data_IF_434678156898
#
_entry.id   IF_434678156898
#
_cell.length_a   1.000
_cell.length_b   1.000
_cell.length_c   1.000
_cell.angle_alpha   90.00
_cell.angle_beta   90.00
_cell.angle_gamma   90.00
#
_symmetry.space_group_name_H-M   'P 1'
#
loop_
_entity.id
_entity.type
_entity.pdbx_description
1 polymer ?
#
# COMPACT_ATOMS: atom_id res chain seq x y z
N UNK A 1 35.46 28.91 -17.84
CA UNK A 1 34.92 28.87 -16.67
C UNK A 1 34.00 27.90 -16.82
N UNK A 2 33.78 26.91 -16.10
CA UNK A 2 32.96 25.73 -16.01
C UNK A 2 31.76 26.22 -15.72
N UNK A 3 30.38 26.37 -16.93
CA UNK A 3 29.17 26.68 -16.30
C UNK A 3 28.48 25.57 -15.64
N UNK A 4 28.53 25.57 -14.37
CA UNK A 4 28.21 24.28 -13.61
C UNK A 4 26.58 24.82 -13.83
N UNK A 5 26.01 24.06 -14.50
CA UNK A 5 24.68 24.17 -14.72
C UNK A 5 23.68 24.02 -13.55
N UNK A 6 22.91 25.14 -13.09
CA UNK A 6 22.17 25.88 -12.23
C UNK A 6 21.30 24.29 -11.25
N UNK A 7 20.78 23.70 -12.59
CA UNK A 7 20.60 22.30 -12.62
C UNK A 7 20.80 21.55 -11.51
N UNK A 8 22.23 21.25 -11.85
CA UNK A 8 23.44 20.78 -10.97
C UNK A 8 23.87 20.80 -9.52
N UNK A 9 23.49 22.25 -9.49
CA UNK A 9 23.86 23.06 -8.56
C UNK A 9 22.69 23.09 -7.51
N UNK A 10 21.29 22.96 -7.92
CA UNK A 10 20.27 22.87 -7.79
C UNK A 10 19.84 21.43 -6.70
N UNK A 11 20.46 20.37 -7.33
CA UNK A 11 20.39 18.98 -7.19
C UNK A 11 21.66 18.67 -6.07
N UNK A 12 22.45 19.40 -6.11
CA UNK A 12 23.60 19.01 -5.02
C UNK A 12 23.03 19.56 -4.21
N UNK A 13 22.32 20.93 -4.05
CA UNK A 13 22.00 22.03 -2.96
C UNK A 13 20.62 21.47 -1.99
N UNK A 14 20.48 20.24 -2.80
CA UNK A 14 19.30 19.09 -1.49
C UNK A 14 20.48 18.60 -1.07
N UNK A 15 20.66 18.85 0.49
CA UNK A 15 21.30 18.41 1.34
C UNK A 15 20.45 17.25 2.33
N UNK A 16 20.06 16.85 1.83
CA UNK A 16 19.01 15.70 2.24
C UNK A 16 20.38 14.67 2.50
N UNK A 17 20.22 14.66 3.99
CA UNK A 17 21.03 14.02 4.62
C UNK A 17 20.48 12.39 4.55
N UNK A 18 21.10 11.04 4.21
CA UNK A 18 20.75 9.80 3.69
C UNK A 18 20.48 9.41 5.06
N UNK A 19 20.83 9.82 6.11
CA UNK A 19 19.78 9.33 7.51
C UNK A 19 18.99 9.83 7.75
N UNK A 20 18.45 11.05 7.65
CA UNK A 20 17.09 11.55 7.36
C UNK A 20 16.25 10.77 6.24
N UNK A 21 16.48 10.18 5.40
CA UNK A 21 15.98 9.80 4.59
C UNK A 21 15.72 8.40 5.06
N UNK A 22 16.57 7.61 5.71
CA UNK A 22 16.37 6.13 6.13
C UNK A 22 15.28 6.68 7.57
N UNK A 23 15.72 7.89 8.57
CA UNK A 23 14.37 7.86 9.18
C UNK A 23 12.88 8.27 9.07
N UNK A 24 12.86 8.61 7.91
CA UNK A 24 11.67 9.26 7.43
C UNK A 24 11.05 7.95 6.62
N UNK A 25 11.85 7.28 5.57
CA UNK A 25 11.33 5.94 5.41
C UNK A 25 10.56 4.87 6.81
N UNK A 26 11.53 4.61 7.76
CA UNK A 26 11.57 3.77 8.92
C UNK A 26 9.65 4.34 9.54
N UNK A 27 9.69 5.48 10.03
CA UNK A 27 8.20 6.25 10.43
C UNK A 27 7.42 5.86 9.11
N UNK A 28 7.52 6.15 7.95
CA UNK A 28 6.59 6.17 6.96
C UNK A 28 5.80 4.38 6.93
N UNK A 29 6.91 3.43 6.99
CA UNK A 29 6.59 1.93 7.29
C UNK A 29 5.81 1.32 8.68
N UNK A 30 6.11 2.41 9.89
CA UNK A 30 5.39 2.37 11.03
C UNK A 30 3.85 2.68 10.92
N UNK A 31 4.09 4.13 10.38
CA UNK A 31 2.70 4.83 10.23
C UNK A 31 1.87 3.52 9.24
N UNK A 32 2.21 2.95 8.07
CA UNK A 32 1.22 1.77 7.37
C UNK A 32 1.16 0.86 8.07
N UNK A 33 1.71 0.22 8.79
CA UNK A 33 1.82 -0.93 10.09
C UNK A 33 1.05 -0.30 10.95
N UNK A 34 0.85 0.78 11.70
CA UNK A 34 -0.08 1.25 12.50
C UNK A 34 -1.64 1.64 11.33
N UNK A 35 -1.91 1.56 10.39
CA UNK A 35 -3.07 1.71 9.01
C UNK A 35 -3.29 0.52 9.13
N UNK A 36 -2.58 -0.72 9.33
CA UNK A 36 -2.71 -2.36 9.16
C UNK A 36 -3.96 -2.65 10.36
N UNK A 37 -3.93 -1.84 11.44
CA UNK A 37 -4.96 -2.31 12.84
C UNK A 37 -6.27 -2.15 12.48
N UNK A 38 -7.27 -2.75 12.65
CA UNK A 38 -8.35 -3.40 12.56
C UNK A 38 -9.16 -2.15 12.99
N UNK A 39 -8.87 -1.46 13.71
CA UNK A 39 -9.12 0.76 14.40
C UNK A 39 -9.47 1.16 13.27
N UNK A 40 -8.23 1.40 12.50
CA UNK A 40 -8.42 2.17 11.68
C UNK A 40 -9.23 1.77 10.61
N UNK A 41 -8.81 0.77 9.93
CA UNK A 41 -9.90 0.32 8.67
C UNK A 41 -11.46 -0.03 8.89
N UNK A 42 -11.78 -0.14 10.38
CA UNK A 42 -13.59 0.21 10.50
C UNK A 42 -13.63 1.72 10.56
N UNK A 43 -13.00 2.18 11.01
CA UNK A 43 -13.31 3.89 10.69
C UNK A 43 -13.46 4.50 9.09
N UNK A 44 -12.47 3.39 8.31
CA UNK A 44 -12.29 3.70 6.72
C UNK A 44 -13.98 3.43 6.75
N UNK A 45 -14.07 2.46 6.80
CA UNK A 45 -15.47 1.46 6.36
C UNK A 45 -16.78 2.75 6.85
N UNK A 46 -16.79 2.30 8.33
CA UNK A 46 -18.27 4.33 8.17
C UNK A 46 -17.80 4.96 7.27
N UNK A 47 -16.71 5.51 7.02
CA UNK A 47 -16.95 6.97 6.44
C UNK A 47 -17.83 6.51 4.70
N UNK A 48 -16.85 5.48 4.37
CA UNK A 48 -17.18 4.68 3.08
C UNK A 48 -18.86 5.02 2.84
N UNK A 49 -19.60 3.79 4.11
CA UNK A 49 -20.75 3.67 3.85
C UNK A 49 -21.60 5.02 4.24
N UNK A 50 -20.91 6.31 4.65
CA UNK A 50 -21.21 7.42 5.19
C UNK A 50 -21.63 8.22 3.55
N UNK A 51 -20.46 7.73 2.93
CA UNK A 51 -19.92 8.67 1.64
C UNK A 51 -21.09 8.30 0.63
N UNK A 52 -21.10 6.81 0.64
CA UNK A 52 -21.98 6.17 -0.38
C UNK A 52 -23.75 6.73 -0.35
N UNK A 53 -24.04 6.82 1.00
CA UNK A 53 -25.51 6.91 1.52
C UNK A 53 -25.73 8.88 1.06
N UNK A 54 -24.62 9.38 1.29
CA UNK A 54 -24.77 10.79 1.04
C UNK A 54 -24.90 11.12 -0.52
N UNK A 55 -23.95 10.09 -1.15
CA UNK A 55 -24.20 10.40 -3.18
C UNK A 55 -24.78 9.55 -3.44
N UNK A 56 -26.16 8.85 -2.83
CA UNK A 56 -27.02 7.76 -3.29
C UNK A 56 -26.10 7.20 -4.21
N UNK A 57 -25.07 6.47 -4.13
CA UNK A 57 -24.08 5.73 -4.95
C UNK A 57 -24.57 4.35 -4.08
N UNK A 58 -24.61 2.97 -5.19
CA UNK A 58 -24.76 1.42 -4.16
C UNK A 58 -23.77 1.66 -3.90
N UNK A 59 -23.74 0.78 -2.12
CA UNK A 59 -22.72 0.22 -1.53
C UNK A 59 -22.19 -1.03 -1.86
N UNK A 60 -20.51 -0.92 -1.46
CA UNK A 60 -19.71 -2.26 -1.78
C UNK A 60 -20.63 -3.60 -1.52
N UNK A 61 -20.64 -4.39 -2.79
CA UNK A 61 -20.99 -5.67 -2.68
C UNK A 61 -19.92 -6.16 -2.93
N UNK A 62 -20.11 -7.53 -2.43
CA UNK A 62 -19.23 -8.81 -3.07
C UNK A 62 -19.16 -8.55 -4.53
N UNK A 63 -17.80 -9.42 -5.25
CA UNK A 63 -17.80 -8.91 -6.76
C UNK A 63 -18.60 -11.06 -7.02
N UNK A 64 -19.36 -10.30 -7.57
CA UNK A 64 -20.39 -12.08 -8.49
C UNK A 64 -19.19 -12.86 -9.14
N UNK A 65 -19.55 -13.59 -8.83
CA UNK A 65 -19.17 -14.58 -9.54
C UNK A 65 -19.67 -14.98 -10.91
N UNK A 66 -18.83 -14.99 -11.74
CA UNK A 66 -19.23 -14.96 -13.36
C UNK A 66 -19.23 -16.67 -12.99
N UNK A 67 -20.54 -17.31 -13.05
CA UNK A 67 -20.56 -18.58 -12.83
C UNK A 67 -19.79 -19.63 -14.15
N UNK A 68 -18.82 -20.13 -13.57
CA UNK A 68 -17.94 -20.87 -14.58
C UNK A 68 -19.21 -22.07 -14.88
N UNK A 69 -19.98 -22.90 -15.86
CA UNK A 69 -20.78 -23.56 -16.24
C UNK A 69 -20.25 -25.04 -15.03
N UNK A 70 -21.00 -25.32 -13.96
CA UNK A 70 -21.09 -26.30 -13.16
C UNK A 70 -20.69 -27.78 -13.77
N UNK A 71 -19.66 -28.08 -14.58
CA UNK A 71 -19.35 -29.66 -14.22
C UNK A 71 -18.80 -30.17 -13.68
N UNK A 72 -19.89 -31.28 -13.33
CA UNK A 72 -19.64 -32.58 -12.59
C UNK A 72 -18.37 -32.55 -11.21
N UNK A 73 -19.10 -32.81 -10.14
CA UNK A 73 -17.97 -32.81 -8.52
C UNK A 73 -17.85 -32.15 -7.63
N UNK A 74 -18.93 -32.37 -6.80
CA UNK A 74 -19.02 -31.95 -5.31
C UNK A 74 -17.78 -31.74 -4.51
N UNK A 75 -17.51 -30.42 -4.92
CA UNK A 75 -17.04 -29.84 -3.38
C UNK A 75 -17.99 -28.40 -3.67
N UNK A 76 -18.46 -28.97 -2.42
CA UNK A 76 -19.28 -28.06 -2.10
C UNK A 76 -18.51 -27.30 -0.72
N UNK A 77 -17.56 -26.32 -0.97
CA UNK A 77 -16.85 -25.39 -0.55
C UNK A 77 -17.56 -24.06 -0.34
N UNK A 78 -18.60 -24.11 0.10
CA UNK A 78 -19.85 -23.33 0.31
C UNK A 78 -18.96 -21.75 0.40
N UNK A 79 -19.18 -20.66 -0.10
CA UNK A 79 -18.43 -19.29 0.46
C UNK A 79 -19.36 -19.12 1.55
N UNK A 80 -19.23 -19.29 2.43
CA UNK A 80 -19.27 -18.82 4.11
C UNK A 80 -19.65 -17.84 4.12
N UNK A 81 -20.79 -17.64 4.98
CA UNK A 81 -21.51 -16.05 4.61
C UNK A 81 -20.16 -15.03 5.38
N UNK A 82 -19.19 -14.42 4.30
CA UNK A 82 -18.23 -13.56 5.13
C UNK A 82 -19.03 -12.02 4.76
N UNK A 83 -18.77 -11.55 6.01
CA UNK A 83 -19.26 -9.91 5.88
C UNK A 83 -18.49 -9.50 4.41
N UNK A 84 -19.10 -8.67 3.64
CA UNK A 84 -18.42 -8.18 2.38
C UNK A 84 -17.70 -6.72 3.05
N UNK A 85 -17.44 -6.62 4.09
CA UNK A 85 -16.50 -5.97 4.89
C UNK A 85 -15.09 -6.85 5.33
N UNK A 86 -15.25 -7.58 5.64
CA UNK A 86 -13.95 -8.57 5.89
C UNK A 86 -13.40 -9.01 4.38
N UNK A 87 -14.09 -9.02 3.13
CA UNK A 87 -13.50 -9.14 2.03
C UNK A 87 -12.95 -8.31 1.53
N UNK A 88 -13.64 -6.88 1.59
CA UNK A 88 -12.64 -5.99 1.18
C UNK A 88 -11.29 -5.47 2.32
N UNK A 89 -11.71 -5.70 3.49
CA UNK A 89 -10.65 -5.88 4.36
C UNK A 89 -9.11 -6.61 4.02
N UNK A 90 -9.51 -7.99 4.06
CA UNK A 90 -8.15 -8.65 3.69
C UNK A 90 -7.74 -8.42 2.16
N UNK A 91 -8.90 -9.04 1.29
CA UNK A 91 -8.23 -8.87 -0.15
C UNK A 91 -7.98 -7.78 -1.01
N UNK A 92 -8.60 -6.27 -0.36
CA UNK A 92 -8.04 -5.41 -0.87
C UNK A 92 -7.43 -4.31 -0.23
N UNK A 93 -7.61 -3.84 1.21
CA UNK A 93 -7.03 -3.10 1.81
C UNK A 93 -5.64 -3.97 2.65
N UNK A 94 -5.46 -4.79 3.20
CA UNK A 94 -3.99 -5.46 3.79
C UNK A 94 -3.67 -5.81 2.82
N UNK A 95 -4.20 -6.04 1.21
CA UNK A 95 -3.30 -6.88 0.15
C UNK A 95 -2.66 -5.41 -0.20
N UNK A 96 -3.72 -4.05 -0.49
CA UNK A 96 -2.33 -3.20 -0.46
C UNK A 96 -1.79 -2.51 0.01
N UNK A 97 -1.78 -2.54 1.07
CA UNK A 97 -0.99 -1.79 2.74
C UNK A 97 0.28 -2.57 2.61
N UNK A 98 0.13 -4.16 2.49
CA UNK A 98 1.35 -5.13 2.12
C UNK A 98 2.10 -4.75 1.53
N UNK A 99 1.71 -4.52 -0.16
CA UNK A 99 2.50 -4.43 -1.40
C UNK A 99 3.27 -2.92 -1.11
N UNK A 100 2.26 -1.88 -0.34
CA UNK A 100 3.10 -0.82 -0.34
C UNK A 100 4.28 -0.47 0.50
N UNK A 101 4.11 -1.12 1.56
CA UNK A 101 5.45 -1.67 2.66
C UNK A 101 6.51 -2.09 1.84
N UNK A 102 5.77 -3.49 1.55
CA UNK A 102 7.05 -4.37 0.95
C UNK A 102 7.80 -3.35 -0.20
N UNK A 103 7.18 -2.46 -1.16
CA UNK A 103 7.61 -1.73 -2.20
C UNK A 103 9.06 -0.74 -1.65
N UNK A 104 8.01 0.09 -0.82
CA UNK A 104 9.19 0.80 0.09
C UNK A 104 10.02 -0.01 0.83
N UNK A 105 10.24 -1.15 1.39
CA UNK A 105 11.19 -1.88 1.95
C UNK A 105 12.66 -2.19 1.02
N UNK A 106 12.26 -3.05 -0.24
CA UNK A 106 12.28 -3.60 -1.13
C UNK A 106 13.65 -2.48 -1.70
N UNK A 107 12.82 -1.01 -2.84
CA UNK A 107 13.70 -0.20 -3.25
C UNK A 107 14.80 0.26 -2.19
N UNK A 108 14.28 0.38 -1.24
CA UNK A 108 15.08 1.18 0.24
C UNK A 108 16.48 0.36 0.44
N UNK A 109 16.50 -1.16 0.48
CA UNK A 109 17.29 -1.83 0.67
C UNK A 109 18.08 -1.66 -0.99
N UNK A 110 17.59 -1.92 -2.09
CA UNK A 110 18.51 -1.58 -3.10
C UNK A 110 19.28 -0.90 -3.28
N UNK A 111 18.75 0.75 -2.65
CA UNK A 111 19.45 2.09 -2.62
C UNK A 111 20.61 1.51 -1.92
N UNK A 112 20.06 1.58 -0.73
CA UNK A 112 21.82 1.28 0.55
C UNK A 112 23.03 0.37 -0.07
N UNK A 113 22.35 -0.73 -1.01
CA UNK A 113 23.59 -1.44 -1.56
C UNK A 113 24.50 -1.01 -2.82
N UNK A 114 23.72 0.12 -3.10
CA UNK A 114 24.24 0.92 -4.23
C UNK A 114 25.35 1.99 -3.68
N UNK A 115 24.49 2.63 -2.71
CA UNK A 115 25.44 3.40 -2.15
C UNK A 115 26.51 3.02 -1.50
N UNK A 116 26.41 1.90 -0.19
CA UNK A 116 27.78 0.87 0.31
C UNK A 116 28.07 0.63 -0.74
N UNK A 117 28.80 0.40 -1.94
CA UNK A 117 29.45 -0.01 -3.03
C UNK A 117 30.26 1.08 -3.77
N UNK A 118 29.28 2.35 -3.64
CA UNK A 118 29.56 3.34 -4.37
C UNK A 118 30.45 4.39 -3.54
N UNK A 119 30.95 3.55 -1.66
CA UNK A 119 31.39 5.28 -0.95
C UNK A 119 32.59 3.93 -0.98
N UNK A 120 32.45 2.61 -1.58
CA UNK A 120 33.75 1.20 -1.46
C UNK A 120 35.05 1.56 -2.49
N UNK A 121 34.68 2.10 -3.54
CA UNK A 121 35.31 2.53 -4.69
C UNK A 121 35.73 3.55 -4.48
#
# INVERSE_FOLDING_TARGET
>A
MKQTNVLLKYLQSININYIHVIGMCKQTINILKDMRRDTKFHKIWIQVIKVTKENNITPPKLPTNRNTPQKYGEDENGFQNFPVEHYYRINIYYTVLDIIIREIEVRFKENQLQILNGLKN
#
